data_IF_985915082922
#
_entry.id   IF_985915082922
#
_cell.length_a   1.000
_cell.length_b   1.000
_cell.length_c   1.000
_cell.angle_alpha   90.00
_cell.angle_beta   90.00
_cell.angle_gamma   90.00
#
_symmetry.space_group_name_H-M   'P 1'
#
loop_
_entity.id
_entity.type
_entity.pdbx_description
1 polymer ?
2 water ?
#
# COMPACT_ATOMS: atom_id res chain seq x y z
N UNK A 3 -1.61 -0.87 -11.29
CA UNK A 3 -1.44 -0.54 -9.84
C UNK A 3 0.00 -0.35 -9.35
N UNK A 4 0.29 -0.89 -8.15
CA UNK A 4 1.43 -0.51 -7.29
C UNK A 4 1.75 -1.54 -6.21
N UNK A 5 1.53 -2.81 -6.50
CA UNK A 5 1.75 -3.89 -5.54
C UNK A 5 3.27 -3.84 -5.04
N UNK A 6 3.48 -3.79 -3.73
CA UNK A 6 4.78 -3.79 -3.18
C UNK A 6 5.25 -2.40 -2.82
N UNK A 7 4.58 -1.36 -3.35
CA UNK A 7 4.98 0.02 -3.14
C UNK A 7 5.09 0.14 -1.63
N UNK A 8 6.24 0.58 -1.14
CA UNK A 8 6.35 0.80 0.27
C UNK A 8 5.53 2.06 0.66
N UNK A 9 4.66 1.88 1.65
CA UNK A 9 3.68 2.80 2.04
C UNK A 9 3.73 3.05 3.56
N UNK A 10 3.23 4.23 3.91
CA UNK A 10 2.94 4.66 5.32
C UNK A 10 1.85 5.77 5.35
N UNK A 11 1.74 6.47 6.46
CA UNK A 11 0.72 7.44 6.62
C UNK A 11 0.68 8.54 5.54
N UNK A 12 1.85 9.07 5.13
CA UNK A 12 1.93 10.07 4.07
C UNK A 12 2.29 9.49 2.74
N UNK A 13 2.75 8.25 2.70
CA UNK A 13 2.91 7.53 1.46
C UNK A 13 1.76 6.52 1.18
N UNK A 14 0.66 7.06 0.72
CA UNK A 14 -0.46 6.29 0.40
C UNK A 14 -0.22 5.47 -0.83
N UNK A 15 -1.06 4.47 -0.98
CA UNK A 15 -1.00 3.52 -2.11
C UNK A 15 -1.78 4.09 -3.30
N UNK A 16 -1.56 3.52 -4.44
CA UNK A 16 -2.43 3.79 -5.59
C UNK A 16 -3.87 3.30 -5.35
N UNK A 17 -4.80 3.94 -6.02
CA UNK A 17 -6.17 3.41 -6.06
C UNK A 17 -6.17 2.00 -6.67
N UNK A 18 -7.00 1.15 -6.11
CA UNK A 18 -6.89 -0.27 -6.28
C UNK A 18 -6.29 -0.91 -5.00
N UNK A 19 -5.45 -0.15 -4.26
CA UNK A 19 -4.53 -0.70 -3.29
C UNK A 19 -4.58 -0.03 -1.94
N UNK A 20 -4.20 -0.78 -0.93
CA UNK A 20 -4.26 -0.38 0.46
C UNK A 20 -2.98 -0.75 1.20
N UNK A 21 -2.69 -0.04 2.28
CA UNK A 21 -1.43 -0.17 2.95
C UNK A 21 -1.54 -1.26 4.01
N UNK A 22 -0.90 -2.40 3.73
CA UNK A 22 -0.87 -3.54 4.68
C UNK A 22 -0.24 -3.09 5.96
N UNK A 23 -1.01 -3.23 7.08
CA UNK A 23 -0.53 -2.94 8.41
C UNK A 23 0.47 -3.96 8.97
N UNK A 24 0.62 -5.11 8.35
CA UNK A 24 1.64 -6.07 8.76
C UNK A 24 2.97 -5.82 8.02
N UNK A 25 2.90 -5.55 6.71
CA UNK A 25 4.08 -5.49 5.86
C UNK A 25 4.43 -4.13 5.38
N UNK A 26 3.59 -3.14 5.60
CA UNK A 26 3.84 -1.75 5.16
C UNK A 26 4.16 -1.63 3.71
N UNK A 27 3.46 -2.39 2.92
CA UNK A 27 3.46 -2.21 1.51
C UNK A 27 2.01 -2.39 0.99
N UNK A 28 1.84 -1.93 -0.21
CA UNK A 28 0.57 -1.96 -0.90
C UNK A 28 0.17 -3.33 -1.43
N UNK A 29 -1.07 -3.68 -1.08
CA UNK A 29 -1.77 -4.92 -1.46
C UNK A 29 -3.14 -4.58 -1.96
N UNK A 30 -3.72 -5.40 -2.76
CA UNK A 30 -5.18 -5.42 -2.93
C UNK A 30 -6.00 -5.99 -1.72
N UNK A 31 -7.10 -5.30 -1.33
CA UNK A 31 -8.09 -5.77 -0.33
C UNK A 31 -9.20 -6.70 -0.85
#
# INVERSE_FOLDING_TARGET
GSGCFGYKCDYYKGCCSGYVCSPTWKWCVRPGPGR
#
